data_IF_123828675110
#
_entry.id   IF_123828675110
#
_cell.length_a   1.000
_cell.length_b   1.000
_cell.length_c   1.000
_cell.angle_alpha   90.00
_cell.angle_beta   90.00
_cell.angle_gamma   90.00
#
_symmetry.space_group_name_H-M   'P 1'
#
loop_
_entity.id
_entity.type
_entity.pdbx_description
1 polymer ?
#
# COMPACT_ATOMS: atom_id res chain seq x y z
N UNK A 1 11.59 9.78 -20.41
CA UNK A 1 11.35 10.14 -18.97
C UNK A 1 10.07 10.54 -18.53
N UNK A 2 9.98 9.79 -16.92
CA UNK A 2 8.32 10.31 -16.37
C UNK A 2 8.40 11.59 -16.42
N UNK A 3 7.00 12.24 -16.50
CA UNK A 3 7.09 14.01 -16.35
C UNK A 3 7.49 14.53 -15.03
N UNK A 4 7.91 15.19 -14.81
CA UNK A 4 8.58 15.78 -13.60
C UNK A 4 7.63 16.62 -12.64
N UNK A 5 6.64 15.77 -11.38
CA UNK A 5 5.58 16.44 -10.84
C UNK A 5 4.39 15.54 -10.92
N UNK A 6 3.08 16.05 -10.84
CA UNK A 6 2.25 15.31 -10.54
C UNK A 6 1.06 16.43 -11.05
N UNK A 7 -0.10 15.68 -12.08
CA UNK A 7 -0.49 14.33 -11.99
C UNK A 7 0.51 13.24 -12.45
N UNK A 8 0.12 11.73 -12.08
CA UNK A 8 1.01 10.69 -12.77
C UNK A 8 -0.12 9.89 -13.20
N UNK A 9 -0.22 8.88 -13.92
CA UNK A 9 -0.50 7.91 -14.65
C UNK A 9 -0.08 6.88 -14.36
N UNK A 10 -0.69 5.78 -13.39
CA UNK A 10 0.22 4.37 -13.16
C UNK A 10 -0.93 3.71 -13.65
N UNK A 11 -0.10 2.62 -14.74
CA UNK A 11 -1.41 1.02 -14.85
C UNK A 11 -0.10 0.60 -14.09
N UNK A 12 -1.53 -0.43 -13.60
CA UNK A 12 -1.09 -1.88 -12.96
C UNK A 12 -0.96 -3.00 -13.41
N UNK A 13 -0.18 -4.25 -13.06
CA UNK A 13 -0.53 -5.02 -13.70
C UNK A 13 -1.47 -5.97 -14.26
N UNK A 14 -3.19 -5.24 -13.80
CA UNK A 14 -3.99 -5.64 -14.03
C UNK A 14 -5.36 -4.90 -15.19
N UNK A 15 -4.02 -3.80 -16.05
CA UNK A 15 -4.33 -3.13 -16.70
C UNK A 15 -5.09 -1.67 -15.64
N UNK A 16 -5.76 -1.87 -14.36
CA UNK A 16 -6.07 -0.74 -14.22
C UNK A 16 -5.42 0.52 -14.00
N UNK A 17 -6.09 1.59 -15.05
CA UNK A 17 -4.84 2.79 -14.48
C UNK A 17 -5.46 4.02 -13.59
N UNK A 18 -4.82 4.05 -12.55
CA UNK A 18 -4.95 5.31 -11.45
C UNK A 18 -3.67 6.69 -12.01
N UNK A 19 -4.72 7.81 -11.34
CA UNK A 19 -4.14 8.98 -11.70
C UNK A 19 -4.28 9.57 -10.70
N UNK A 20 -2.74 9.58 -9.97
CA UNK A 20 -1.92 10.19 -8.58
C UNK A 20 -2.34 12.02 -8.91
N UNK A 21 -3.08 12.62 -8.23
CA UNK A 21 -2.64 13.83 -8.66
C UNK A 21 -2.12 14.59 -7.18
N UNK A 22 -1.39 14.53 -6.23
CA UNK A 22 0.17 14.77 -5.33
C UNK A 22 0.44 13.17 -5.20
N UNK A 23 1.82 13.41 -4.29
CA UNK A 23 2.55 12.33 -3.49
C UNK A 23 1.64 11.93 -2.56
N UNK A 24 1.68 10.28 -2.82
CA UNK A 24 1.12 9.57 -1.27
C UNK A 24 1.03 10.09 -0.28
N UNK A 25 0.60 10.02 0.58
CA UNK A 25 0.88 10.51 2.01
C UNK A 25 0.34 9.35 3.09
N UNK A 26 -0.38 8.66 2.68
CA UNK A 26 -0.83 7.62 3.81
C UNK A 26 -1.06 6.45 3.05
N UNK A 27 -0.43 5.78 3.12
CA UNK A 27 0.05 4.21 1.92
C UNK A 27 -0.64 3.20 2.85
N UNK A 28 -1.00 2.10 2.60
CA UNK A 28 -1.53 0.91 3.53
C UNK A 28 -0.37 0.00 2.32
N UNK A 29 -0.15 -1.38 3.00
CA UNK A 29 1.03 -2.21 2.68
C UNK A 29 0.19 -3.36 3.09
N UNK A 30 -0.43 -4.48 1.80
CA UNK A 30 -1.11 -5.46 2.26
C UNK A 30 0.63 -6.79 2.08
N UNK A 31 1.11 -6.67 1.79
CA UNK A 31 2.20 -8.05 1.82
C UNK A 31 3.58 -7.21 2.58
N UNK A 32 4.22 -8.23 3.08
CA UNK A 32 5.66 -8.33 4.24
C UNK A 32 6.32 -7.73 2.54
N UNK A 33 7.13 -7.81 1.51
CA UNK A 33 7.91 -7.91 0.43
C UNK A 33 7.59 -6.29 -0.06
N UNK A 34 6.06 -5.91 -0.28
CA UNK A 34 5.72 -4.23 -0.39
C UNK A 34 6.50 -3.22 0.74
N UNK A 35 5.68 -3.52 2.12
CA UNK A 35 6.01 -3.22 3.50
C UNK A 35 7.63 -3.01 2.59
N UNK A 36 8.76 -4.15 3.05
CA UNK A 36 10.49 -4.04 2.76
C UNK A 36 10.55 -2.85 2.14
N UNK A 37 10.09 -3.03 0.71
CA UNK A 37 10.36 -1.96 -0.39
C UNK A 37 9.99 -0.87 -0.09
N UNK A 38 8.89 -0.65 0.76
CA UNK A 38 8.10 1.21 0.59
C UNK A 38 9.28 1.10 1.73
N UNK A 39 9.87 0.68 2.62
CA UNK A 39 10.94 0.97 3.96
C UNK A 39 12.50 1.86 3.36
N UNK A 40 12.64 0.68 1.99
CA UNK A 40 13.93 0.59 1.72
C UNK A 40 14.27 2.31 0.58
N UNK A 41 13.28 1.88 0.10
CA UNK A 41 12.95 3.59 -0.88
C UNK A 41 12.65 5.04 -0.33
N UNK A 42 12.69 4.64 0.93
CA UNK A 42 12.67 6.00 2.03
C UNK A 42 11.56 6.19 1.74
N UNK A 43 10.39 5.82 1.79
CA UNK A 43 8.84 5.89 1.89
C UNK A 43 8.09 5.20 3.01
N UNK A 44 9.07 4.87 3.90
CA UNK A 44 8.44 4.37 5.17
C UNK A 44 7.52 4.85 5.75
N UNK A 45 7.48 6.21 6.03
CA UNK A 45 7.20 7.34 7.02
C UNK A 45 5.48 7.66 6.46
N UNK A 46 5.13 7.47 5.02
CA UNK A 46 4.16 7.32 4.10
C UNK A 46 3.03 6.01 4.54
N UNK A 47 3.79 4.93 5.29
CA UNK A 47 3.09 3.86 5.41
C UNK A 47 1.86 4.04 6.64
N UNK A 48 0.99 4.01 6.63
CA UNK A 48 0.00 3.59 7.42
C UNK A 48 -0.86 2.77 8.33
N UNK A 49 -0.34 1.72 7.19
CA UNK A 49 -1.31 0.03 8.07
C UNK A 49 -0.16 -0.92 7.11
N UNK A 50 0.03 -1.60 7.77
CA UNK A 50 0.61 -3.00 6.92
C UNK A 50 -0.32 -4.40 7.99
N UNK A 51 0.31 -5.53 6.67
CA UNK A 51 -0.26 -6.81 7.48
C UNK A 51 0.97 -7.39 8.78
N UNK A 52 0.02 -8.40 9.66
CA UNK A 52 0.27 -9.17 10.69
C UNK A 52 1.27 -9.66 10.59
N UNK A 53 2.25 -10.05 9.42
CA UNK A 53 3.29 -10.53 8.96
C UNK A 53 4.14 -9.89 8.66
N UNK A 54 4.05 -8.30 8.74
CA UNK A 54 5.02 -7.09 8.67
C UNK A 54 5.88 -7.10 9.86
N UNK A 55 7.18 -7.50 9.85
CA UNK A 55 7.71 -8.01 11.22
C UNK A 55 9.35 -6.82 10.41
N UNK A 56 9.51 -6.60 9.34
CA UNK A 56 10.70 -6.15 8.81
C UNK A 56 10.10 -4.70 7.91
N UNK A 57 11.02 -3.37 8.18
CA UNK A 57 12.42 -3.12 9.66
C UNK A 57 11.43 -3.09 10.63
N UNK A 58 12.02 -3.29 11.63
CA UNK A 58 11.51 -3.34 12.77
C UNK A 58 10.44 -2.17 13.43
N UNK A 59 10.69 -0.85 12.86
CA UNK A 59 9.79 0.07 12.59
C UNK A 59 7.89 -0.46 12.09
N UNK A 60 8.13 -0.90 10.86
CA UNK A 60 6.97 -1.91 10.63
C UNK A 60 6.34 -2.15 11.61
N UNK A 61 6.77 -3.17 12.89
CA UNK A 61 5.96 -3.86 13.59
C UNK A 61 4.79 -2.97 14.69
N UNK A 62 5.51 -1.61 14.53
CA UNK A 62 4.60 -0.50 15.37
C UNK A 62 3.23 -0.17 14.50
N UNK A 63 3.14 -0.54 13.08
CA UNK A 63 2.28 0.37 12.59
C UNK A 63 0.94 -0.89 12.58
N UNK A 64 -0.32 0.24 12.71
CA UNK A 64 -1.35 -0.25 12.18
C UNK A 64 -1.60 -1.84 11.88
N UNK A 65 -2.48 -3.04 11.71
CA UNK A 65 -2.35 -4.28 11.68
C UNK A 65 -3.50 -4.24 10.52
N UNK A 66 -3.56 -4.65 9.28
CA UNK A 66 -5.09 -4.39 8.81
C UNK A 66 -5.41 -5.68 7.83
N UNK A 67 -5.20 -6.93 8.84
CA UNK A 67 -5.23 -8.19 8.50
C UNK A 67 -3.70 -8.65 8.34
N UNK A 68 -3.93 -9.95 7.82
CA UNK A 68 -3.04 -11.22 8.14
C UNK A 68 -2.81 -11.96 6.39
N UNK A 69 -3.04 -13.24 6.07
CA UNK A 69 -3.22 -13.60 4.93
C UNK A 69 -4.41 -13.22 4.15
N UNK A 70 -5.64 -12.54 5.21
CA UNK A 70 -6.85 -12.40 5.03
C UNK A 70 -6.95 -10.65 4.82
N UNK A 71 -6.87 -9.82 3.79
CA UNK A 71 -6.70 -8.27 4.15
C UNK A 71 -8.29 -8.00 4.85
N UNK A 72 -8.70 -7.42 6.30
CA UNK A 72 -9.75 -6.50 6.50
C UNK A 72 -9.88 -5.24 6.39
N UNK A 73 -10.56 -5.17 5.11
CA UNK A 73 -11.37 -4.25 4.37
C UNK A 73 -11.56 -3.01 4.89
N UNK A 74 -12.44 -3.32 6.45
CA UNK A 74 -12.75 -2.47 7.30
C UNK A 74 -11.31 -1.40 7.76
N UNK A 75 -10.51 -2.14 8.27
CA UNK A 75 -9.63 -1.81 8.68
C UNK A 75 -8.61 -0.96 7.59
N UNK A 76 -8.52 -1.17 6.67
CA UNK A 76 -8.09 -0.95 6.01
C UNK A 76 -8.73 1.10 5.32
N UNK A 77 -9.98 0.49 5.40
CA UNK A 77 -11.30 2.06 5.07
C UNK A 77 -10.49 3.05 6.03
N UNK A 78 -10.90 2.24 7.49
CA UNK A 78 -10.69 3.06 8.64
C UNK A 78 -9.65 3.79 8.75
N UNK A 79 -8.58 3.64 8.03
CA UNK A 79 -7.00 4.23 8.12
C UNK A 79 -7.08 5.53 6.69
N UNK A 80 -8.15 5.46 6.15
CA UNK A 80 -8.42 6.78 5.07
C UNK A 80 -7.17 6.71 4.09
N UNK A 81 -6.61 5.53 3.72
CA UNK A 81 -5.49 5.54 2.68
C UNK A 81 -5.43 6.39 1.34
N UNK A 82 -4.45 7.18 1.03
CA UNK A 82 -4.83 7.98 0.12
C UNK A 82 -4.18 6.89 -1.73
N UNK A 83 -3.26 5.84 -0.85
CA UNK A 83 -2.82 4.88 -2.30
C UNK A 83 -2.90 3.64 -1.10
N UNK A 84 -3.23 2.18 -2.10
CA UNK A 84 -3.01 1.41 -1.40
C UNK A 84 -2.12 0.36 -2.38
N UNK A 85 -1.38 -0.79 -1.91
CA UNK A 85 -0.17 -1.51 -2.98
C UNK A 85 -0.41 -2.99 -2.28
N UNK A 86 -0.38 -3.54 -3.19
CA UNK A 86 -1.47 -4.91 -3.05
C UNK A 86 -0.68 -5.87 -3.94
N UNK A 87 -0.36 -7.24 -3.17
CA UNK A 87 -0.31 -8.06 -4.12
C UNK A 87 -0.89 -8.52 -5.07
N UNK A 88 -0.80 -9.13 -6.37
CA UNK A 88 -1.62 -9.60 -7.28
C UNK A 88 -2.51 -10.66 -7.31
N UNK A 89 -1.95 -11.85 -6.11
CA UNK A 89 -2.63 -13.07 -5.63
C UNK A 89 -3.30 -13.06 -4.39
N UNK A 90 -2.56 -12.90 -3.82
CA UNK A 90 -2.88 -12.87 -2.41
C UNK A 90 -3.96 -12.00 -2.05
N UNK A 91 -3.72 -10.44 -2.52
CA UNK A 91 -5.03 -9.99 -2.54
C UNK A 91 -6.47 -9.79 -3.36
N UNK A 92 -5.67 -10.18 -4.71
CA UNK A 92 -6.69 -10.36 -5.23
C UNK A 92 -8.15 -10.50 -4.93
N UNK A 93 -8.71 -11.28 -4.12
CA UNK A 93 -10.25 -10.99 -3.56
C UNK A 93 -10.86 -9.48 -2.83
N UNK A 94 -9.84 -8.99 -1.96
CA UNK A 94 -10.64 -7.85 -1.54
C UNK A 94 -10.23 -6.79 -2.41
N UNK A 95 -9.40 -6.46 -3.50
CA UNK A 95 -9.34 -5.10 -4.55
C UNK A 95 -10.36 -4.81 -4.72
N UNK A 96 -11.85 -5.37 -4.95
CA UNK A 96 -12.68 -4.78 -5.74
C UNK A 96 -13.31 -3.87 -4.74
N UNK A 97 -13.04 -4.08 -2.86
CA UNK A 97 -13.69 -3.37 -1.78
C UNK A 97 -12.68 -2.13 -1.47
N UNK A 98 -11.84 -2.02 -2.08
CA UNK A 98 -10.80 -1.18 -1.41
C UNK A 98 -10.79 -0.04 -2.88
#
# INVERSE_FOLDING_TARGET
MPPKGFPRRVTDFRAKTLTLTSPPQRVVSLAPGITEVLFAIGAGKQVAGVTSYCDYPPEAKRLPKVGDMRTNVEAVVALRPDLVIADGILNRRYLPAL
#
